data_IF_787275177574
#
_entry.id   IF_787275177574
#
_cell.length_a   1.000
_cell.length_b   1.000
_cell.length_c   1.000
_cell.angle_alpha   90.00
_cell.angle_beta   90.00
_cell.angle_gamma   90.00
#
_symmetry.space_group_name_H-M   'P 1'
#
loop_
_entity.id
_entity.type
_entity.pdbx_description
1 polymer ?
#
# COMPACT_ATOMS: atom_id res chain seq x y z
N UNK A 1 -29.95 36.75 -28.20
CA UNK A 1 -28.51 36.27 -28.42
C UNK A 1 -27.76 35.03 -28.61
N UNK A 2 -27.76 34.59 -29.51
CA UNK A 2 -26.66 33.53 -29.96
C UNK A 2 -25.20 33.84 -29.59
N UNK A 3 -24.75 33.92 -28.34
CA UNK A 3 -23.15 34.08 -28.29
C UNK A 3 -22.43 33.29 -28.74
N UNK A 4 -22.12 32.88 -30.22
CA UNK A 4 -21.56 32.16 -31.02
C UNK A 4 -20.03 31.54 -30.14
N UNK A 5 -20.04 30.78 -30.01
CA UNK A 5 -18.67 30.19 -29.57
C UNK A 5 -17.22 29.90 -30.98
N UNK A 6 -16.60 31.58 -30.72
CA UNK A 6 -15.95 31.83 -31.56
C UNK A 6 -14.86 30.84 -30.97
N UNK A 7 -14.55 29.92 -31.89
CA UNK A 7 -13.42 28.59 -31.69
C UNK A 7 -12.23 29.60 -31.99
N UNK A 8 -11.35 30.23 -31.26
CA UNK A 8 -10.48 30.70 -31.76
C UNK A 8 -8.85 29.45 -31.41
N UNK A 9 -7.77 29.58 -32.00
CA UNK A 9 -6.79 28.50 -32.26
C UNK A 9 -5.93 28.95 -30.61
N UNK A 10 -6.23 29.53 -29.92
CA UNK A 10 -5.43 29.79 -28.59
C UNK A 10 -6.50 28.56 -27.71
N UNK A 11 -7.61 28.21 -27.90
CA UNK A 11 -8.41 27.31 -26.98
C UNK A 11 -7.85 26.15 -27.09
N UNK A 12 -7.32 26.02 -28.11
CA UNK A 12 -6.68 24.74 -29.30
C UNK A 12 -4.99 24.38 -27.56
N UNK A 13 -4.66 25.41 -27.15
CA UNK A 13 -3.72 25.55 -26.53
C UNK A 13 -3.67 24.92 -25.50
N UNK A 14 -4.87 25.98 -24.95
CA UNK A 14 -5.59 25.54 -23.33
C UNK A 14 -6.23 23.98 -23.59
N UNK A 15 -6.85 23.56 -24.32
CA UNK A 15 -7.29 22.12 -24.46
C UNK A 15 -5.99 20.94 -24.16
N UNK A 16 -5.06 21.94 -25.02
CA UNK A 16 -3.69 20.46 -25.06
C UNK A 16 -3.21 20.38 -24.14
N UNK A 17 -3.01 21.61 -23.33
CA UNK A 17 -2.52 22.60 -21.88
C UNK A 17 -2.74 21.31 -20.82
N UNK A 18 -4.40 21.53 -20.62
CA UNK A 18 -5.57 20.56 -19.87
C UNK A 18 -5.02 18.53 -19.81
N UNK A 19 -4.87 18.68 -21.54
CA UNK A 19 -4.80 17.21 -21.76
C UNK A 19 -3.19 16.79 -20.84
N UNK A 20 -2.27 17.73 -21.33
CA UNK A 20 -0.80 17.05 -21.01
C UNK A 20 -0.89 17.55 -19.24
N UNK A 21 -1.50 18.24 -18.85
CA UNK A 21 -1.68 18.20 -17.54
C UNK A 21 -2.03 17.25 -16.82
N UNK A 22 -3.16 16.68 -16.77
CA UNK A 22 -3.79 15.08 -16.51
C UNK A 22 -2.96 13.75 -17.10
N UNK A 23 -2.48 14.32 -18.29
CA UNK A 23 -1.19 13.06 -18.06
C UNK A 23 -0.10 13.24 -17.02
N UNK A 24 0.25 13.58 -16.98
CA UNK A 24 1.84 14.40 -15.86
C UNK A 24 0.82 13.77 -14.72
N UNK A 25 -0.37 14.16 -14.09
CA UNK A 25 -0.66 14.32 -12.56
C UNK A 25 -0.78 12.44 -12.97
N UNK A 26 -1.19 11.65 -14.13
CA UNK A 26 -1.36 10.17 -14.00
C UNK A 26 0.09 9.55 -13.95
N UNK A 27 0.84 10.23 -14.40
CA UNK A 27 2.38 9.28 -14.69
C UNK A 27 3.03 10.18 -12.55
N UNK A 28 2.84 11.14 -12.51
CA UNK A 28 3.24 11.50 -11.09
C UNK A 28 2.72 10.58 -10.21
N UNK A 29 1.32 10.02 -10.47
CA UNK A 29 0.49 9.27 -9.39
C UNK A 29 0.74 7.37 -9.52
N UNK A 30 1.39 7.37 -10.72
CA UNK A 30 1.45 5.90 -10.97
C UNK A 30 3.06 5.99 -10.55
N UNK A 31 3.94 7.06 -10.06
CA UNK A 31 4.90 6.88 -9.64
C UNK A 31 5.32 6.54 -8.28
N UNK A 32 4.27 7.53 -7.45
CA UNK A 32 3.90 7.46 -6.21
C UNK A 32 3.57 6.13 -5.58
N UNK A 33 2.53 5.84 -6.59
CA UNK A 33 1.97 4.63 -6.19
C UNK A 33 2.87 3.70 -6.20
N UNK A 34 3.91 3.35 -6.88
CA UNK A 34 5.07 2.51 -7.57
C UNK A 34 5.94 2.73 -6.18
N UNK A 35 6.05 3.73 -5.93
CA UNK A 35 6.94 4.52 -4.41
C UNK A 35 6.70 4.20 -3.06
N UNK A 36 5.30 4.15 -2.86
CA UNK A 36 4.63 3.90 -1.74
C UNK A 36 5.80 2.49 -1.75
N UNK A 37 6.17 2.29 -0.90
CA UNK A 37 6.36 1.10 -0.20
C UNK A 37 5.11 0.21 0.63
N UNK A 38 4.14 -0.58 0.23
CA UNK A 38 2.94 -0.83 0.64
C UNK A 38 3.27 -0.71 2.07
N UNK A 39 2.64 -0.14 3.01
CA UNK A 39 3.02 0.05 4.51
C UNK A 39 2.99 -1.70 4.61
N UNK A 40 3.88 -1.97 6.41
CA UNK A 40 4.31 -3.32 6.22
C UNK A 40 2.83 -3.97 6.82
N UNK A 41 1.68 -2.92 7.74
CA UNK A 41 0.50 -3.41 7.93
C UNK A 41 -0.01 -3.60 6.81
N UNK A 42 -0.42 -3.08 5.74
CA UNK A 42 -1.06 -3.44 4.63
C UNK A 42 -0.40 -4.75 3.52
N UNK A 43 0.77 -4.72 3.72
CA UNK A 43 1.39 -6.66 3.74
C UNK A 43 0.71 -7.19 4.19
N UNK A 44 0.62 -7.17 5.92
CA UNK A 44 0.00 -7.69 6.84
C UNK A 44 -1.29 -8.19 6.45
N UNK A 45 -1.95 -7.22 6.50
CA UNK A 45 -3.73 -7.69 6.39
C UNK A 45 -3.68 -8.06 4.47
N UNK A 46 -3.33 -7.72 3.85
CA UNK A 46 -3.59 -8.59 2.11
C UNK A 46 -3.03 -9.87 2.12
N UNK A 47 -1.64 -10.55 3.33
CA UNK A 47 -1.24 -11.48 3.21
C UNK A 47 -2.50 -12.45 4.80
N UNK A 48 -2.82 -11.45 4.92
CA UNK A 48 -4.15 -12.31 6.30
C UNK A 48 -5.15 -12.41 5.55
N UNK A 49 -5.56 -11.77 4.76
CA UNK A 49 -7.22 -11.98 3.55
C UNK A 49 -6.50 -12.82 2.66
N UNK A 50 -5.30 -12.95 1.70
CA UNK A 50 -5.34 -13.93 1.13
C UNK A 50 -4.68 -15.24 1.42
N UNK A 51 -4.44 -15.72 2.48
CA UNK A 51 -4.77 -16.79 3.35
C UNK A 51 -5.82 -17.07 3.71
N UNK A 52 -7.01 -16.15 3.99
CA UNK A 52 -8.42 -16.30 4.88
C UNK A 52 -7.87 -16.63 6.03
N UNK A 53 -6.59 -16.06 6.83
CA UNK A 53 -6.35 -15.94 7.98
C UNK A 53 -6.86 -15.24 9.07
N UNK A 54 -6.41 -15.06 10.07
CA UNK A 54 -6.18 -13.51 11.32
C UNK A 54 -5.22 -13.07 11.13
N UNK A 55 -4.65 -11.98 11.27
CA UNK A 55 -3.16 -11.21 11.18
C UNK A 55 -2.92 -11.88 12.66
N UNK A 56 -3.38 -12.45 13.61
CA UNK A 56 -2.97 -12.92 14.90
C UNK A 56 -2.22 -14.13 14.30
N UNK A 57 -3.13 -14.89 13.29
CA UNK A 57 -2.32 -15.91 12.87
C UNK A 57 -1.27 -16.04 12.28
N UNK A 58 -0.82 -14.78 11.61
CA UNK A 58 0.44 -14.69 10.60
C UNK A 58 1.24 -13.81 11.68
N UNK A 59 1.21 -13.62 12.95
CA UNK A 59 1.93 -13.27 14.57
C UNK A 59 2.46 -14.90 15.03
N UNK A 60 1.31 -15.83 14.66
CA UNK A 60 1.98 -16.94 15.37
C UNK A 60 2.69 -17.81 14.50
N UNK A 61 2.78 -17.85 12.95
CA UNK A 61 3.77 -18.58 11.98
C UNK A 61 4.86 -18.22 11.89
N UNK A 62 5.09 -16.37 11.95
CA UNK A 62 5.74 -15.98 11.86
C UNK A 62 7.33 -16.03 13.13
N UNK A 63 6.03 -16.25 14.63
CA UNK A 63 6.92 -16.75 15.46
C UNK A 63 7.56 -17.59 15.50
N UNK A 64 6.65 -18.96 15.21
CA UNK A 64 7.22 -20.35 15.07
C UNK A 64 7.98 -20.51 13.90
N UNK A 65 8.64 -19.59 12.82
CA UNK A 65 9.60 -19.40 12.16
C UNK A 65 10.86 -19.10 12.47
N UNK A 66 10.59 -18.08 13.57
CA UNK A 66 11.59 -17.84 14.37
C UNK A 66 11.84 -18.66 16.15
N UNK A 67 10.96 -19.95 15.68
CA UNK A 67 11.10 -20.54 17.21
C UNK A 67 10.80 -19.66 18.77
N UNK A 68 9.91 -18.86 18.51
CA UNK A 68 9.48 -18.04 19.96
C UNK A 68 8.24 -18.53 20.01
N UNK A 69 8.04 -18.54 21.56
CA UNK A 69 6.62 -18.70 21.81
C UNK A 69 5.43 -18.31 21.42
N UNK A 70 4.65 -19.02 21.38
CA UNK A 70 3.42 -18.54 21.26
C UNK A 70 2.65 -17.20 22.24
N UNK A 71 2.94 -17.17 23.61
CA UNK A 71 2.76 -16.17 24.27
C UNK A 71 3.74 -14.84 24.02
N UNK A 72 4.85 -14.70 23.36
CA UNK A 72 5.46 -13.63 22.89
C UNK A 72 5.15 -13.03 21.81
N UNK A 73 4.21 -14.01 20.76
CA UNK A 73 3.92 -13.40 19.68
C UNK A 73 2.42 -12.80 20.04
N UNK A 74 1.53 -13.22 20.69
CA UNK A 74 0.49 -12.78 21.88
C UNK A 74 0.65 -11.21 22.30
N UNK A 75 1.55 -11.39 22.90
CA UNK A 75 1.82 -10.01 23.16
C UNK A 75 2.72 -9.05 22.45
N UNK A 76 3.21 -9.52 21.98
CA UNK A 76 3.93 -8.58 20.59
C UNK A 76 2.72 -7.93 19.17
N UNK A 77 1.59 -8.94 19.39
CA UNK A 77 0.65 -8.44 18.98
C UNK A 77 -0.17 -7.42 19.46
N UNK A 78 -0.58 -7.72 20.98
CA UNK A 78 -1.09 -6.45 21.29
C UNK A 78 -0.31 -5.15 21.41
N UNK A 79 0.99 -5.56 21.48
CA UNK A 79 1.68 -4.65 21.64
C UNK A 79 1.76 -3.62 19.79
N UNK A 80 1.38 -4.43 19.11
CA UNK A 80 1.02 -4.10 17.73
C UNK A 80 0.07 -3.27 17.67
N UNK A 81 -1.01 -3.62 18.12
CA UNK A 81 -2.09 -3.07 17.97
C UNK A 81 -2.47 -1.52 18.96
N UNK A 82 -1.74 -1.39 19.68
CA UNK A 82 -1.37 -0.17 20.38
C UNK A 82 -0.68 1.10 19.79
N UNK A 83 0.38 0.77 18.89
CA UNK A 83 2.02 1.68 18.57
C UNK A 83 2.07 1.26 17.04
N UNK A 84 1.01 0.31 16.47
CA UNK A 84 0.72 0.01 15.52
C UNK A 84 2.34 -0.05 14.44
N UNK A 85 3.77 -0.82 15.15
CA UNK A 85 4.66 -1.07 15.00
C UNK A 85 4.96 -2.50 14.59
N UNK A 86 5.14 -3.13 13.75
CA UNK A 86 5.48 -4.21 13.32
C UNK A 86 6.62 -4.86 13.63
N UNK A 87 6.51 -5.80 14.78
CA UNK A 87 8.01 -6.50 15.18
C UNK A 87 8.94 -7.25 14.03
N UNK A 88 10.46 -7.41 14.39
CA UNK A 88 11.27 -7.45 12.93
C UNK A 88 11.08 -8.59 12.54
N UNK A 89 10.61 -9.94 12.95
CA UNK A 89 10.51 -11.40 12.83
C UNK A 89 9.22 -10.88 11.79
N UNK A 90 8.56 -10.72 12.45
CA UNK A 90 6.98 -10.24 10.94
C UNK A 90 7.14 -10.34 10.03
N UNK A 91 7.97 -8.60 10.12
CA UNK A 91 8.91 -8.05 9.04
C UNK A 91 9.38 -8.89 7.89
N UNK A 92 10.39 -9.74 8.91
CA UNK A 92 11.18 -10.57 7.59
C UNK A 92 10.79 -11.74 7.56
N UNK A 93 9.25 -12.00 8.21
CA UNK A 93 8.52 -13.07 7.72
C UNK A 93 7.96 -12.85 5.85
N UNK A 94 7.12 -12.01 6.54
CA UNK A 94 6.48 -10.69 5.20
C UNK A 94 7.17 -10.90 3.95
N UNK A 95 8.32 -10.39 4.19
CA UNK A 95 9.37 -10.23 3.15
C UNK A 95 9.77 -11.39 2.40
N UNK A 96 10.38 -12.86 3.45
CA UNK A 96 10.23 -13.92 2.43
C UNK A 96 8.98 -14.60 2.33
N UNK A 97 8.23 -14.32 1.96
CA UNK A 97 6.41 -14.99 1.58
C UNK A 97 6.65 -13.75 0.27
N UNK A 98 6.91 -12.68 0.00
CA UNK A 98 7.04 -11.79 -1.22
C UNK A 98 7.85 -12.42 -2.69
N UNK A 99 8.78 -13.42 -2.05
CA UNK A 99 10.02 -13.93 -2.80
C UNK A 99 9.69 -14.87 -3.59
N UNK A 100 8.27 -15.90 -2.86
CA UNK A 100 7.78 -16.98 -3.31
C UNK A 100 6.56 -17.08 -4.49
#
# INVERSE_FOLDING_TARGET
>A
MNDGFVFQWPMLLYILAALLYFEVIRLIDKYWANKTPLSDDERLWNHARNQGISEHEVFKRAAATWSLTPEHADADFNTYLKIEILPHYVRDYLRKLKTL
#
